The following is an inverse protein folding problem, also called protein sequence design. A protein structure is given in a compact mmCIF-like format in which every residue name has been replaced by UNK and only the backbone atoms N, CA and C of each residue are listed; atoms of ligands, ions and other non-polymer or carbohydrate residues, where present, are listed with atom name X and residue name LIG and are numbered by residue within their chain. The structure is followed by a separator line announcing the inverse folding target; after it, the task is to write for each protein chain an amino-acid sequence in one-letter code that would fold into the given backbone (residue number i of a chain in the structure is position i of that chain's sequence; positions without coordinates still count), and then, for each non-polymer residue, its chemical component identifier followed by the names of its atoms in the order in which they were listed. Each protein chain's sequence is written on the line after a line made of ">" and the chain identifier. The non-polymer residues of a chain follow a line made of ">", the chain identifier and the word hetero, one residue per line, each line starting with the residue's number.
data_IF_294564582266
#
_entry.id   IF_294564582266
#
_cell.length_a   1.000
_cell.length_b   1.000
_cell.length_c   1.000
_cell.angle_alpha   90.00
_cell.angle_beta   90.00
_cell.angle_gamma   90.00
#
_symmetry.space_group_name_H-M   'P 1'
#
loop_
_entity.id
_entity.type
_entity.pdbx_description
1 polymer ?
#
# COMPACT_ATOMS: atom_id res chain seq x y z
N UNK A 1 -23.82 10.74 -21.32
CA UNK A 1 -22.41 10.51 -20.62
C UNK A 1 -22.28 9.52 -19.91
N UNK A 2 -23.41 8.37 -19.65
CA UNK A 2 -23.38 7.52 -18.41
C UNK A 2 -23.13 6.14 -18.63
N UNK A 3 -23.51 5.63 -19.99
CA UNK A 3 -23.76 4.46 -20.17
C UNK A 3 -22.72 3.69 -20.21
N UNK A 4 -21.18 4.16 -20.72
CA UNK A 4 -19.80 4.00 -20.99
C UNK A 4 -19.03 3.19 -20.21
N UNK A 5 -19.14 3.86 -18.85
CA UNK A 5 -18.96 3.44 -17.47
C UNK A 5 -18.99 2.35 -17.12
N UNK A 6 -20.11 1.76 -17.41
CA UNK A 6 -20.52 0.59 -17.21
C UNK A 6 -20.02 -0.73 -18.08
N UNK A 7 -19.36 -0.63 -19.50
CA UNK A 7 -19.28 -1.61 -19.99
C UNK A 7 -17.62 -1.20 -19.41
N UNK A 8 -17.30 -0.23 -19.15
CA UNK A 8 -15.75 -0.09 -19.23
C UNK A 8 -15.29 -0.25 -17.34
N UNK A 9 -16.52 -1.20 -16.98
CA UNK A 9 -16.85 -1.47 -15.24
C UNK A 9 -15.38 -2.84 -15.12
N UNK A 10 -15.82 -3.57 -16.40
CA UNK A 10 -15.25 -4.95 -16.21
C UNK A 10 -13.80 -5.01 -16.90
N UNK A 11 -12.72 -3.69 -16.87
CA UNK A 11 -11.45 -3.60 -17.34
C UNK A 11 -10.85 -2.73 -16.38
N UNK A 12 -11.28 -2.45 -15.19
CA UNK A 12 -11.12 -1.89 -14.24
C UNK A 12 -11.24 -2.23 -12.75
N UNK A 13 -10.23 -1.69 -11.87
CA UNK A 13 -10.33 -2.41 -10.53
C UNK A 13 -12.07 -2.80 -10.16
N UNK A 14 -11.67 -3.88 -9.97
CA UNK A 14 -12.88 -4.95 -9.05
C UNK A 14 -12.89 -3.81 -7.52
N UNK A 15 -14.41 -2.95 -7.55
CA UNK A 15 -14.91 -2.55 -6.23
C UNK A 15 -15.29 -3.59 -5.52
N UNK A 16 -15.55 -5.01 -5.58
CA UNK A 16 -15.61 -5.89 -4.78
C UNK A 16 -15.63 -6.03 -3.30
N UNK A 17 -16.22 -6.53 -2.29
CA UNK A 17 -15.71 -6.56 -1.42
C UNK A 17 -14.31 -6.99 -0.96
N UNK A 18 -13.66 -7.46 -1.50
CA UNK A 18 -12.32 -7.86 -1.35
C UNK A 18 -11.54 -6.95 -2.06
N UNK A 19 -12.06 -5.61 -2.49
CA UNK A 19 -10.60 -4.89 -2.81
C UNK A 19 -10.38 -4.60 -1.61
N UNK A 20 -8.86 -3.72 -1.22
CA UNK A 20 -8.77 -2.82 -0.34
C UNK A 20 -9.41 -1.70 -0.50
N UNK A 21 -9.83 -1.54 -1.47
CA UNK A 21 -10.35 0.02 -1.91
C UNK A 21 -11.92 0.23 -2.24
N UNK A 22 -12.74 -0.75 -1.56
CA UNK A 22 -13.97 -0.83 -1.73
C UNK A 22 -14.80 0.19 -0.77
N UNK A 23 -15.68 0.43 -1.36
CA UNK A 23 -16.82 1.43 -0.56
C UNK A 23 -17.25 0.99 0.60
N UNK A 24 -17.67 -0.25 0.94
CA UNK A 24 -17.99 -0.82 2.09
C UNK A 24 -17.20 -0.72 3.16
N UNK A 25 -16.05 -0.24 2.87
CA UNK A 25 -14.85 -0.12 4.09
C UNK A 25 -15.12 1.54 4.64
N UNK A 26 -15.53 2.51 3.56
CA UNK A 26 -16.31 3.70 3.68
C UNK A 26 -17.21 3.74 4.65
N UNK A 27 -18.17 3.07 4.44
CA UNK A 27 -19.58 2.88 5.10
C UNK A 27 -19.54 2.58 6.71
N UNK A 28 -18.15 1.48 6.34
CA UNK A 28 -17.79 0.86 8.18
C UNK A 28 -16.80 1.42 9.27
N UNK A 29 -16.16 2.90 8.53
CA UNK A 29 -15.64 4.19 9.02
C UNK A 29 -15.88 5.45 9.21
N UNK A 30 -17.41 5.46 8.60
CA UNK A 30 -18.35 6.53 8.23
C UNK A 30 -18.14 7.27 9.45
N UNK A 31 -18.91 6.59 10.96
CA UNK A 31 -19.18 7.43 11.94
C UNK A 31 -18.02 7.30 12.97
N UNK A 32 -16.70 6.70 12.92
CA UNK A 32 -15.79 5.95 13.51
C UNK A 32 -14.73 6.92 12.63
N UNK A 33 -14.28 7.64 11.82
CA UNK A 33 -13.81 8.08 11.22
C UNK A 33 -13.63 8.71 10.36
N UNK A 34 -14.83 9.56 8.97
CA UNK A 34 -14.70 10.14 8.21
C UNK A 34 -15.16 11.33 8.84
N UNK A 35 -16.61 11.36 9.46
CA UNK A 35 -17.55 12.11 9.99
C UNK A 35 -16.34 13.27 11.29
N UNK A 36 -15.79 12.11 11.91
CA UNK A 36 -14.81 12.78 12.73
C UNK A 36 -13.30 13.70 12.40
N UNK A 37 -12.61 13.26 11.02
CA UNK A 37 -12.02 13.32 10.27
C UNK A 37 -12.30 15.09 9.59
N UNK A 38 -14.01 14.64 9.05
CA UNK A 38 -14.09 16.25 8.33
C UNK A 38 -14.33 17.19 9.30
N UNK A 39 -15.12 16.85 10.63
CA UNK A 39 -15.10 17.82 11.67
C UNK A 39 -14.03 18.56 11.87
N UNK A 40 -12.80 18.16 12.42
CA UNK A 40 -11.27 18.46 12.67
C UNK A 40 -10.67 19.34 11.38
N UNK A 41 -11.15 19.33 10.70
CA UNK A 41 -11.02 19.59 9.58
C UNK A 41 -11.37 21.09 9.74
N UNK A 42 -12.40 21.06 10.27
CA UNK A 42 -13.62 22.42 9.95
C UNK A 42 -13.02 23.32 11.72
N UNK A 43 -12.20 22.45 12.73
CA UNK A 43 -12.19 22.89 13.72
C UNK A 43 -13.28 22.52 14.82
N UNK A 44 -13.82 21.53 14.41
CA UNK A 44 -15.06 21.38 15.45
C UNK A 44 -15.09 19.87 16.14
N UNK A 45 -14.03 19.15 16.27
CA UNK A 45 -13.98 18.18 16.97
C UNK A 45 -12.25 17.30 16.71
N UNK A 46 -11.77 16.65 17.27
CA UNK A 46 -10.86 15.72 17.70
C UNK A 46 -10.27 14.83 16.67
N UNK A 47 -9.20 14.80 16.44
CA UNK A 47 -8.96 13.57 14.95
C UNK A 47 -8.98 12.51 15.92
N UNK A 48 -9.65 11.54 15.09
CA UNK A 48 -9.12 9.90 16.10
C UNK A 48 -8.31 9.06 15.57
N UNK A 49 -7.75 8.28 16.64
CA UNK A 49 -6.42 7.49 15.94
C UNK A 49 -6.63 6.73 14.52
N UNK A 50 -5.59 6.66 14.32
CA UNK A 50 -5.82 6.30 12.63
C UNK A 50 -6.28 4.70 12.64
N UNK A 51 -6.53 4.07 11.59
CA UNK A 51 -6.82 2.70 11.99
C UNK A 51 -5.48 2.01 11.66
N UNK A 52 -5.11 2.09 10.84
CA UNK A 52 -3.41 1.58 10.18
C UNK A 52 -2.17 2.16 10.62
N UNK A 53 -1.57 1.60 11.67
CA UNK A 53 0.03 1.72 10.82
C UNK A 53 0.38 0.97 9.88
N UNK A 54 1.06 1.97 8.78
CA UNK A 54 2.29 1.49 8.21
C UNK A 54 3.16 1.70 8.01
N UNK A 55 4.47 0.63 8.38
CA UNK A 55 5.22 0.07 9.26
C UNK A 55 6.76 -0.10 8.03
N UNK A 56 7.57 0.92 8.30
CA UNK A 56 9.00 0.98 7.48
C UNK A 56 9.61 0.37 8.64
N UNK A 57 10.30 -1.01 8.75
CA UNK A 57 11.09 -1.41 9.66
C UNK A 57 12.58 -1.25 9.05
N UNK A 58 13.25 -0.74 8.10
CA UNK A 58 14.37 -0.74 7.45
C UNK A 58 14.09 0.16 6.16
N UNK A 59 15.64 0.46 5.65
CA UNK A 59 15.33 0.96 4.14
C UNK A 59 16.35 0.23 2.96
N UNK A 60 17.20 -0.75 4.41
CA UNK A 60 18.15 -1.82 3.28
C UNK A 60 17.26 -2.21 2.40
N UNK A 61 17.68 -2.85 1.20
CA UNK A 61 17.10 -3.73 0.70
C UNK A 61 18.26 -5.00 -0.44
N UNK A 62 17.53 -5.77 -0.62
CA UNK A 62 18.56 -6.71 -1.74
C UNK A 62 18.35 -6.64 -3.40
N UNK A 63 17.30 -5.93 -3.71
CA UNK A 63 16.73 -5.67 -4.77
C UNK A 63 17.51 -4.31 -5.30
N UNK A 64 17.12 -3.81 -6.71
CA UNK A 64 17.54 -3.02 -7.61
C UNK A 64 16.20 -2.36 -8.59
N UNK A 65 15.25 -2.65 -7.91
CA UNK A 65 13.70 -2.40 -8.81
C UNK A 65 13.94 -1.09 -9.75
N UNK A 66 13.66 -0.37 -10.56
CA UNK A 66 13.77 0.70 -11.38
C UNK A 66 12.68 1.50 -11.46
N UNK A 67 11.49 0.97 -10.86
CA UNK A 67 10.26 1.89 -10.12
C UNK A 67 10.15 1.57 -8.77
N UNK A 68 11.00 1.18 -8.06
CA UNK A 68 11.17 1.67 -7.04
C UNK A 68 11.07 3.22 -6.24
N UNK A 69 10.29 3.69 -6.24
CA UNK A 69 10.27 5.13 -5.90
C UNK A 69 10.49 5.52 -4.36
N UNK A 70 10.81 4.32 -3.23
CA UNK A 70 11.40 4.52 -2.31
C UNK A 70 13.24 4.33 -2.59
N UNK A 71 13.44 3.53 -2.93
CA UNK A 71 15.13 2.84 -3.02
C UNK A 71 15.70 4.33 -3.93
N UNK A 72 15.18 4.58 -4.87
CA UNK A 72 15.50 5.80 -5.67
C UNK A 72 15.22 6.76 -4.90
N UNK A 73 14.94 7.68 -4.35
CA UNK A 73 14.22 8.53 -3.23
C UNK A 73 15.63 8.90 -2.54
N UNK A 74 16.55 7.43 -1.95
CA UNK A 74 17.52 7.24 -1.06
C UNK A 74 18.51 7.09 -1.51
N UNK A 75 18.78 6.73 -3.21
CA UNK A 75 19.99 6.81 -3.59
C UNK A 75 20.10 8.68 -4.29
N UNK A 76 18.99 9.16 -4.37
CA UNK A 76 19.40 10.71 -4.54
C UNK A 76 19.84 11.70 -3.43
N UNK A 77 19.42 10.79 -2.50
CA UNK A 77 19.38 11.58 -1.17
C UNK A 77 20.21 10.51 -0.14
N UNK A 78 21.10 10.19 -0.61
CA UNK A 78 21.76 8.85 0.21
C UNK A 78 22.09 9.60 1.93
N UNK A 79 22.38 10.33 1.97
CA UNK A 79 22.36 11.39 3.84
C UNK A 79 21.26 11.16 4.37
N UNK A 80 20.11 11.47 3.88
CA UNK A 80 18.72 11.14 4.59
C UNK A 80 18.48 10.37 5.83
N UNK A 81 18.83 8.83 5.29
CA UNK A 81 19.07 7.95 6.48
C UNK A 81 20.27 7.58 6.88
N UNK A 82 20.61 8.08 8.04
CA UNK A 82 21.84 7.69 8.77
C UNK A 82 21.95 6.01 8.88
N UNK A 83 23.39 5.92 8.69
CA UNK A 83 23.08 4.20 9.05
C UNK A 83 22.58 3.39 10.32
N UNK A 84 22.74 4.55 11.35
CA UNK A 84 22.51 3.36 12.82
C UNK A 84 20.76 3.87 12.49
N UNK A 85 19.86 4.58 11.75
CA UNK A 85 18.74 3.95 11.24
C UNK A 85 18.07 3.45 10.12
N UNK A 86 19.09 2.87 9.67
CA UNK A 86 18.46 2.08 8.39
C UNK A 86 17.43 1.24 8.88
N UNK A 87 17.84 0.52 9.79
CA UNK A 87 16.84 -0.62 10.70
C UNK A 87 16.62 -0.05 12.21
N UNK A 88 15.16 -0.40 12.59
CA UNK A 88 14.45 -0.44 13.52
C UNK A 88 15.27 -1.43 14.53
N UNK A 89 15.56 -1.70 16.09
CA UNK A 89 15.37 -2.41 16.98
C UNK A 89 14.10 -2.56 16.94
N UNK A 90 14.56 -4.03 18.01
CA UNK A 90 13.61 -4.68 18.29
C UNK A 90 12.81 -4.28 19.41
N UNK A 91 13.48 -3.75 20.25
CA UNK A 91 12.94 -3.33 21.30
C UNK A 91 12.10 -1.70 21.19
N UNK A 92 12.38 -0.81 20.08
CA UNK A 92 11.70 0.25 19.66
C UNK A 92 10.41 -0.40 18.67
N UNK A 93 10.64 -1.49 17.91
CA UNK A 93 9.03 -1.96 16.98
C UNK A 93 8.20 -2.20 17.99
N UNK A 94 8.58 -3.29 18.96
CA UNK A 94 7.72 -3.53 19.96
C UNK A 94 7.01 -2.65 21.01
N UNK A 95 7.80 -1.12 21.60
CA UNK A 95 6.96 -0.06 21.83
C UNK A 95 6.55 0.88 21.09
N UNK A 96 6.51 0.79 19.67
CA UNK A 96 5.68 1.46 18.75
C UNK A 96 4.53 0.37 18.18
N UNK A 97 4.61 -0.80 18.68
CA UNK A 97 3.32 -1.65 18.25
C UNK A 97 1.72 -1.64 19.84
N UNK A 98 3.13 -1.61 21.06
CA UNK A 98 2.23 -1.40 22.44
C UNK A 98 1.37 -0.32 22.05
N UNK A 99 2.43 0.96 21.87
CA UNK A 99 1.55 2.19 21.77
C UNK A 99 0.50 2.30 20.90
N UNK A 100 0.67 1.80 19.49
CA UNK A 100 -0.38 1.97 19.10
C UNK A 100 -1.94 0.51 19.13
N UNK A 101 -1.30 -0.18 19.46
CA UNK A 101 -2.37 -0.92 20.32
C UNK A 101 -3.43 -0.56 21.30
N UNK A 102 -2.50 0.39 22.30
CA UNK A 102 -3.28 1.38 23.38
C UNK A 102 -3.95 2.13 22.80
N UNK A 103 -3.30 2.53 21.88
CA UNK A 103 -4.52 4.25 21.26
C UNK A 103 -5.53 3.99 20.45
N UNK A 104 -5.28 2.14 19.79
CA UNK A 104 -7.02 1.84 19.06
C UNK A 104 -6.90 1.75 17.72
N UNK A 105 -5.58 1.55 17.12
CA UNK A 105 -5.42 1.45 15.98
C UNK A 105 -5.71 -0.23 15.13
N UNK A 106 -5.92 -0.54 14.39
CA UNK A 106 -7.02 -1.77 14.10
C UNK A 106 -5.42 -2.78 13.41
N UNK A 107 -4.87 -1.99 12.98
CA UNK A 107 -4.31 -3.07 12.07
C UNK A 107 -2.61 -2.45 11.65
N UNK A 108 -1.71 -3.44 11.24
CA UNK A 108 -0.58 -2.78 10.81
C UNK A 108 -0.20 -3.40 10.06
N UNK A 109 0.60 -2.98 8.56
CA UNK A 109 0.92 -3.24 7.50
C UNK A 109 2.59 -3.23 7.65
N UNK A 110 3.56 -4.39 7.87
CA UNK A 110 4.85 -4.03 7.49
C UNK A 110 5.16 -4.27 6.03
N UNK A 111 6.02 -3.42 5.51
CA UNK A 111 6.18 -2.75 4.20
C UNK A 111 7.73 -2.11 4.41
N UNK A 112 8.01 -1.48 3.44
CA UNK A 112 9.00 -0.54 3.35
C UNK A 112 9.64 0.53 2.19
N UNK A 113 10.50 0.88 2.87
CA UNK A 113 11.19 2.12 2.17
C UNK A 113 12.26 0.59 1.82
N UNK A 114 12.75 -0.06 2.17
CA UNK A 114 13.33 -1.45 1.81
C UNK A 114 12.22 -2.89 1.91
N UNK A 115 12.91 -4.05 1.47
CA UNK A 115 12.79 -5.19 2.15
C UNK A 115 12.59 -5.16 3.51
N UNK A 116 11.36 -5.55 4.16
CA UNK A 116 11.45 -5.83 5.54
C UNK A 116 11.96 -6.91 6.23
N UNK A 117 12.33 -8.02 5.49
CA UNK A 117 12.74 -9.55 6.25
C UNK A 117 14.11 -8.93 5.87
N UNK A 118 14.93 -8.03 5.15
CA UNK A 118 16.35 -7.58 5.89
C UNK A 118 16.63 -6.98 7.32
N UNK A 119 15.45 -6.59 7.77
CA UNK A 119 15.29 -6.59 8.86
C UNK A 119 15.05 -7.73 10.36
N UNK A 120 16.08 -8.51 10.69
CA UNK A 120 15.85 -9.73 11.69
C UNK A 120 14.59 -9.53 12.69
N UNK A 121 14.64 -8.32 13.27
CA UNK A 121 14.08 -8.06 14.66
C UNK A 121 12.22 -7.96 13.59
N UNK A 122 11.69 -8.08 12.62
CA UNK A 122 10.64 -7.86 12.01
C UNK A 122 10.09 -9.37 12.34
N UNK A 123 11.17 -10.21 12.30
CA UNK A 123 10.66 -11.99 11.88
C UNK A 123 9.83 -12.67 13.27
N UNK A 124 9.34 -11.95 13.80
CA UNK A 124 8.81 -12.16 15.14
C UNK A 124 7.32 -11.61 15.18
N UNK A 125 7.23 -10.08 14.31
CA UNK A 125 6.33 -9.55 14.72
C UNK A 125 4.85 -9.75 14.51
N UNK A 126 4.37 -10.33 13.20
CA UNK A 126 3.18 -11.05 13.22
C UNK A 126 2.84 -11.56 14.11
N UNK A 127 3.41 -12.32 15.13
CA UNK A 127 2.54 -12.82 16.16
C UNK A 127 2.44 -11.98 17.35
N UNK A 128 3.72 -11.23 17.17
CA UNK A 128 3.45 -10.38 18.31
C UNK A 128 2.08 -9.32 18.33
N UNK A 129 2.10 -8.77 16.87
CA UNK A 129 1.02 -8.00 16.90
C UNK A 129 -0.48 -8.63 16.93
N UNK A 130 -0.22 -9.85 16.49
CA UNK A 130 -2.06 -10.74 16.51
C UNK A 130 -1.92 -10.49 18.39
N UNK A 131 -1.00 -11.17 19.09
CA UNK A 131 -0.89 -10.90 21.12
C UNK A 131 -1.52 -9.98 21.77
N UNK A 132 -1.34 -8.79 20.76
CA UNK A 132 -1.95 -7.23 20.94
C UNK A 132 -3.87 -7.08 20.39
N UNK A 133 -4.12 -7.94 19.99
CA UNK A 133 -5.49 -8.43 19.12
C UNK A 133 -6.06 -7.19 17.97
N UNK A 134 -4.61 -6.84 17.21
CA UNK A 134 -4.26 -6.57 16.15
C UNK A 134 -4.68 -7.20 14.62
N UNK A 135 -4.85 -6.45 13.73
CA UNK A 135 -4.29 -7.47 12.33
C UNK A 135 -2.89 -7.21 11.83
N UNK A 136 -2.53 -7.97 11.10
CA UNK A 136 -0.70 -7.58 10.21
C UNK A 136 -1.28 -7.74 9.05
N UNK A 137 -0.38 -7.32 8.21
CA UNK A 137 -0.06 -7.74 7.04
C UNK A 137 1.47 -7.67 6.42
N UNK A 138 1.15 -8.62 5.58
CA UNK A 138 3.47 -8.02 4.99
C UNK A 138 3.52 -7.81 3.20
N UNK A 139 4.00 -6.72 3.01
CA UNK A 139 4.75 -6.68 1.39
C UNK A 139 5.98 -6.45 1.67
N UNK A 140 6.49 -7.49 0.46
CA UNK A 140 8.11 -8.05 0.18
C UNK A 140 8.54 -8.78 -1.04
N UNK A 141 9.44 -8.81 -1.17
CA UNK A 141 10.22 -9.36 -2.22
C UNK A 141 9.94 -10.38 -2.46
N UNK A 142 10.30 -11.51 -0.91
CA UNK A 142 9.39 -12.45 -1.34
C UNK A 142 11.04 -13.29 -0.87
N UNK A 143 12.10 -13.08 -1.74
CA UNK A 143 13.42 -13.51 -1.53
C UNK A 143 14.19 -14.18 -0.48
N UNK A 144 14.05 -14.05 1.03
CA UNK A 144 14.22 -14.14 2.03
C UNK A 144 13.40 -14.95 3.28
N UNK A 145 11.92 -15.09 2.25
CA UNK A 145 10.96 -16.63 2.96
C UNK A 145 12.04 -17.51 3.34
N UNK A 146 11.85 -18.17 4.43
CA UNK A 146 12.23 -19.78 4.58
C UNK A 146 10.84 -20.03 5.66
N UNK A 147 11.30 -21.57 6.23
CA UNK A 147 10.38 -22.24 7.02
C UNK A 147 9.78 -21.56 7.71
N UNK A 148 11.06 -20.98 9.20
CA UNK A 148 10.30 -20.33 9.90
C UNK A 148 9.46 -18.79 9.96
N UNK A 149 9.76 -18.22 8.77
CA UNK A 149 9.03 -16.99 8.17
C UNK A 149 7.71 -17.06 7.68
N UNK A 150 7.75 -18.27 7.02
CA UNK A 150 6.26 -18.69 6.27
C UNK A 150 5.30 -19.29 7.07
N UNK A 151 6.17 -20.06 8.52
CA UNK A 151 5.20 -20.16 9.63
C UNK A 151 4.46 -18.84 10.49
N UNK A 152 5.29 -17.99 10.82
CA UNK A 152 5.24 -16.60 10.99
C UNK A 152 4.42 -15.98 10.43
N UNK A 153 4.19 -15.66 9.12
CA UNK A 153 3.26 -15.37 8.36
C UNK A 153 2.06 -15.51 7.96
N UNK A 154 1.66 -16.73 8.65
CA UNK A 154 0.36 -17.63 9.09
C UNK A 154 -0.17 -16.66 10.45
N UNK A 155 0.09 -15.98 10.96
CA UNK A 155 -0.34 -14.72 11.84
C UNK A 155 -1.04 -13.11 10.74
N UNK A 156 -0.34 -13.19 9.65
CA UNK A 156 -1.02 -11.90 9.11
C UNK A 156 -2.36 -12.40 8.43
N UNK A 157 -2.91 -11.15 8.49
CA UNK A 157 -4.07 -11.18 7.47
C UNK A 157 -3.83 -11.36 6.07
N UNK A 158 -3.18 -10.59 5.69
CA UNK A 158 -2.57 -10.66 4.32
C UNK A 158 -0.98 -11.06 3.82
N UNK A 159 -0.28 -11.37 2.94
CA UNK A 159 1.04 -11.28 2.58
C UNK A 159 0.96 -10.79 1.36
N UNK A 160 1.77 -10.09 0.73
CA UNK A 160 1.70 -9.74 -0.59
C UNK A 160 3.16 -10.21 -1.32
N UNK A 161 3.36 -10.51 -2.03
CA UNK A 161 4.92 -10.96 -2.49
C UNK A 161 5.17 -10.26 -4.05
N UNK A 162 5.83 -9.49 -4.42
CA UNK A 162 6.24 -8.35 -5.07
C UNK A 162 7.16 -9.45 -6.18
N UNK A 163 6.22 -10.01 -7.42
CA UNK A 163 7.10 -10.95 -8.29
C UNK A 163 7.34 -9.82 -10.16
N UNK A 164 6.59 -9.14 -10.37
CA UNK A 164 6.20 -8.28 -11.11
C UNK A 164 6.57 -8.95 -12.73
N UNK A 165 6.69 -10.35 -12.82
CA UNK A 165 7.54 -10.76 -14.29
C UNK A 165 6.04 -12.45 -14.09
N UNK A 166 6.46 -12.98 -14.95
CA UNK A 166 6.20 -14.40 -15.51
C UNK A 166 7.12 -15.17 -15.82
N UNK A 167 8.44 -14.71 -16.01
CA UNK A 167 9.73 -14.94 -16.74
C UNK A 167 11.23 -14.86 -15.42
N UNK A 168 11.99 -15.70 -15.53
CA UNK A 168 13.49 -14.84 -15.20
C UNK A 168 14.21 -13.94 -15.79
N UNK A 169 13.70 -13.90 -17.01
CA UNK A 169 14.51 -12.75 -18.06
C UNK A 169 13.88 -11.48 -17.58
N UNK A 170 12.31 -11.41 -17.25
CA UNK A 170 11.91 -9.89 -17.23
C UNK A 170 12.02 -10.05 -15.69
N UNK A 171 11.81 -10.79 -14.51
CA UNK A 171 12.31 -10.77 -13.13
C UNK A 171 13.55 -9.96 -13.29
N UNK A 172 14.51 -10.15 -13.99
CA UNK A 172 16.27 -9.39 -13.78
C UNK A 172 16.29 -8.20 -14.20
N UNK A 173 15.11 -7.93 -15.04
CA UNK A 173 15.26 -6.47 -16.14
C UNK A 173 14.04 -5.36 -15.47
N UNK A 174 13.60 -5.93 -14.09
CA UNK A 174 12.52 -5.36 -13.42
C UNK A 174 12.87 -5.17 -12.33
N UNK A 175 13.61 -6.11 -11.49
CA UNK A 175 14.39 -6.08 -9.95
C UNK A 175 16.05 -5.93 -9.80
N UNK A 176 16.72 -5.57 -11.42
CA UNK A 176 17.92 -5.53 -11.11
C UNK A 176 18.65 -7.14 -10.57
N UNK A 177 17.83 -8.01 -10.27
CA UNK A 177 18.51 -9.46 -9.81
C UNK A 177 18.07 -10.66 -9.95
N UNK A 178 18.72 -11.95 -10.15
CA UNK A 178 19.15 -12.97 -10.69
C UNK A 178 17.91 -13.59 -9.55
N UNK A 179 16.90 -13.49 -9.12
CA UNK A 179 16.22 -14.10 -8.54
C UNK A 179 14.71 -15.09 -8.20
N UNK A 180 14.36 -14.89 -9.59
CA UNK A 180 12.94 -15.25 -9.54
C UNK A 180 12.64 -16.31 -9.31
N UNK A 181 13.35 -17.87 -9.55
CA UNK A 181 13.38 -19.33 -9.11
C UNK A 181 13.27 -19.10 -7.28
N UNK A 182 14.17 -18.73 -6.78
CA UNK A 182 13.79 -18.18 -5.61
C UNK A 182 12.59 -17.82 -4.82
N UNK A 183 12.13 -16.70 -5.35
CA UNK A 183 10.86 -15.98 -4.91
C UNK A 183 9.75 -17.27 -5.66
N UNK A 184 9.77 -17.43 -6.46
CA UNK A 184 8.74 -18.63 -7.00
C UNK A 184 8.81 -19.56 -5.91
N UNK A 185 10.26 -20.32 -5.57
CA UNK A 185 9.74 -21.78 -4.82
C UNK A 185 9.48 -21.07 -3.28
N UNK A 186 10.10 -19.70 -2.79
CA UNK A 186 9.50 -19.17 -1.55
C UNK A 186 7.71 -19.05 -1.73
N UNK A 187 7.38 -18.53 -2.64
CA UNK A 187 6.04 -18.34 -2.29
C UNK A 187 4.94 -19.50 -2.76
N UNK A 188 5.70 -20.75 -3.41
CA UNK A 188 5.14 -22.22 -3.08
C UNK A 188 5.08 -22.85 -1.62
N UNK A 189 6.40 -22.24 -1.08
CA UNK A 189 6.56 -22.53 0.78
C UNK A 189 5.51 -22.04 1.08
N UNK A 190 5.00 -20.19 1.00
CA UNK A 190 3.95 -19.96 1.97
C UNK A 190 2.92 -21.05 1.72
N UNK A 191 2.40 -21.10 0.45
CA UNK A 191 0.94 -21.81 0.10
C UNK A 191 0.92 -23.06 0.40
N UNK A 192 1.95 -23.42 0.34
CA UNK A 192 1.79 -25.15 1.29
C UNK A 192 1.97 -24.91 2.57
N UNK A 193 2.95 -24.04 3.73
CA UNK A 193 2.69 -23.69 4.95
C UNK A 193 1.16 -23.30 5.57
N UNK A 194 0.78 -22.48 4.39
CA UNK A 194 -0.84 -22.40 4.45
C UNK A 194 -1.83 -23.32 4.35
N UNK A 195 -1.84 -24.53 3.70
CA UNK A 195 -2.26 -25.84 3.51
C UNK A 195 -2.34 -26.77 4.61
N UNK A 196 -0.97 -26.80 4.59
CA UNK A 196 -0.53 -27.58 6.27
C UNK A 196 -1.15 -27.08 7.28
N UNK A 197 -1.09 -25.79 7.85
CA UNK A 197 -1.38 -25.18 9.06
C UNK A 197 -3.12 -24.76 8.81
N UNK A 198 -3.47 -24.98 8.26
CA UNK A 198 -4.97 -24.66 7.91
C UNK A 198 -5.30 -23.03 8.13
N UNK A 199 -4.56 -21.97 8.06
CA UNK A 199 -4.32 -20.48 7.92
C UNK A 199 -5.50 -20.46 7.32
N UNK A 200 -5.86 -18.79 7.70
CA UNK A 200 -6.79 -18.18 6.35
C UNK A 200 -6.39 -17.24 6.00
N UNK A 201 -4.69 -17.15 5.84
CA UNK A 201 -4.15 -16.03 5.07
C UNK A 201 -4.76 -15.60 3.70
N UNK A 202 -4.74 -14.69 3.24
CA UNK A 202 -4.93 -14.19 1.91
C UNK A 202 -3.34 -14.31 1.61
N UNK A 203 -2.86 -15.15 0.59
CA UNK A 203 -1.29 -14.46 0.18
C UNK A 203 -1.47 -14.45 -1.65
N UNK A 204 -0.76 -12.81 -1.77
CA UNK A 204 -1.12 -12.93 -2.89
C UNK A 204 0.14 -12.53 -4.17
N UNK A 205 0.25 -12.82 -5.37
CA UNK A 205 0.83 -12.15 -5.97
C UNK A 205 0.74 -10.76 -6.64
N UNK A 206 1.44 -10.18 -6.24
CA UNK A 206 1.57 -7.90 -6.85
C UNK A 206 2.43 -8.10 -8.40
N UNK A 207 1.79 -7.43 -9.06
CA UNK A 207 2.32 -7.26 -10.76
C UNK A 207 2.37 -5.93 -10.80
N UNK A 208 3.78 -4.82 -10.64
CA UNK A 208 3.87 -3.92 -11.06
C UNK A 208 3.98 -3.57 -12.29
N UNK A 209 3.04 -3.03 -13.26
CA UNK A 209 2.71 -3.18 -14.44
C UNK A 209 3.90 -1.90 -14.84
N UNK A 210 4.74 -1.92 -15.80
CA UNK A 210 5.71 -1.09 -16.13
C UNK A 210 5.74 -1.21 -17.39
N UNK A 211 6.57 -0.77 -18.68
CA UNK A 211 6.95 -0.89 -19.98
C UNK A 211 8.12 -2.00 -20.39
N UNK A 212 8.79 -2.72 -19.25
CA UNK A 212 9.37 -3.80 -19.48
C UNK A 212 8.73 -4.86 -19.21
N UNK A 213 7.50 -5.12 -18.78
CA UNK A 213 6.53 -6.45 -18.22
C UNK A 213 5.27 -6.35 -18.41
N UNK A 214 4.92 -5.56 -19.05
CA UNK A 214 2.93 -5.60 -19.11
C UNK A 214 2.89 -6.90 -20.13
N UNK A 215 3.64 -7.25 -20.98
CA UNK A 215 3.42 -8.27 -21.88
C UNK A 215 3.05 -9.58 -20.94
N UNK A 216 3.82 -9.56 -20.13
CA UNK A 216 3.58 -10.63 -19.33
C UNK A 216 2.24 -11.14 -18.02
N UNK A 217 1.41 -9.93 -18.33
CA UNK A 217 0.26 -9.67 -17.01
C UNK A 217 -0.80 -10.87 -17.27
N UNK A 218 -0.74 -11.71 -18.26
CA UNK A 218 -1.62 -12.50 -18.55
C UNK A 218 -0.78 -14.06 -18.04
N UNK A 219 0.36 -14.44 -18.29
CA UNK A 219 1.73 -15.51 -18.33
C UNK A 219 1.30 -15.31 -16.42
N UNK A 220 1.92 -14.43 -15.83
CA UNK A 220 2.15 -13.61 -14.83
C UNK A 220 0.40 -14.32 -13.96
N UNK A 221 -0.32 -14.05 -14.11
CA UNK A 221 -2.12 -14.05 -13.75
C UNK A 221 -2.03 -15.89 -14.11
N UNK A 222 -1.25 -16.85 -14.57
CA UNK A 222 -1.40 -17.72 -14.89
C UNK A 222 -0.77 -18.70 -13.94
N UNK A 223 0.28 -17.81 -14.02
CA UNK A 223 1.39 -18.82 -12.90
C UNK A 223 1.06 -18.72 -11.12
N UNK A 224 0.42 -17.10 -10.91
CA UNK A 224 -0.14 -16.84 -9.87
C UNK A 224 -0.86 -18.32 -9.56
N UNK A 225 -1.94 -18.57 -10.54
CA UNK A 225 -3.27 -19.35 -10.18
C UNK A 225 -2.32 -20.81 -10.13
N UNK A 226 -1.47 -21.32 -11.11
CA UNK A 226 -0.72 -22.76 -10.51
C UNK A 226 -0.19 -23.21 -9.65
N UNK A 227 0.84 -21.51 -9.01
CA UNK A 227 1.13 -21.71 -7.49
C UNK A 227 0.14 -21.76 -6.59
N UNK A 228 -0.97 -21.19 -6.45
CA UNK A 228 -2.41 -21.75 -6.19
C UNK A 228 -2.12 -20.38 -5.02
N UNK A 229 -1.82 -19.42 -5.02
CA UNK A 229 -2.09 -18.21 -4.43
C UNK A 229 -3.60 -17.26 -4.51
N UNK A 230 -3.87 -17.07 -3.61
CA UNK A 230 -5.23 -16.11 -3.10
C UNK A 230 -5.73 -15.37 -4.58
N UNK A 231 -4.54 -14.17 -4.56
CA UNK A 231 -4.80 -13.07 -4.73
C UNK A 231 -3.29 -12.77 -6.14
N UNK A 232 -3.82 -12.16 -7.42
CA UNK A 232 -3.59 -11.62 -8.59
C UNK A 232 -3.71 -10.17 -8.45
N UNK A 233 -2.10 -9.37 -7.96
CA UNK A 233 -2.97 -7.90 -7.93
C UNK A 233 -2.18 -7.48 -9.19
N UNK A 234 -2.70 -6.56 -10.25
CA UNK A 234 -1.87 -6.00 -11.31
C UNK A 234 -2.42 -4.58 -11.08
N UNK A 235 -1.28 -3.48 -11.67
CA UNK A 235 -1.73 -2.03 -11.31
C UNK A 235 -0.43 -1.72 -12.01
N UNK A 236 -0.55 -0.46 -12.99
CA UNK A 236 0.58 0.35 -13.22
C UNK A 236 1.37 0.68 -11.86
N UNK A 237 2.56 0.81 -12.66
CA UNK A 237 3.79 1.69 -11.84
C UNK A 237 3.67 2.96 -11.83
N UNK A 238 3.92 3.95 -10.74
CA UNK A 238 4.27 5.22 -10.39
C UNK A 238 5.30 5.50 -11.18
N UNK A 239 5.56 5.53 -12.09
CA UNK A 239 6.75 6.34 -13.12
C UNK A 239 6.68 7.51 -13.74
N UNK A 240 5.37 8.47 -13.07
CA UNK A 240 5.73 9.77 -13.06
C UNK A 240 6.31 10.63 -12.37
N UNK A 241 6.64 10.19 -11.03
CA UNK A 241 7.48 10.81 -10.19
C UNK A 241 8.60 11.84 -10.50
N UNK A 242 8.81 13.21 -10.11
CA UNK A 242 9.67 13.81 -10.48
C UNK A 242 11.16 13.17 -10.09
N UNK A 243 10.74 12.50 -9.10
CA UNK A 243 12.51 11.89 -8.39
C UNK A 243 13.10 10.62 -9.73
N UNK A 244 11.65 10.43 -10.60
CA UNK A 244 12.67 9.34 -11.95
C UNK A 244 13.47 10.61 -12.57
N UNK A 245 14.66 10.83 -12.29
CA UNK A 245 15.60 11.66 -14.16
C UNK A 245 15.34 11.55 -15.69
N UNK A 246 14.27 10.22 -15.83
CA UNK A 246 14.02 10.07 -17.12
C UNK A 246 12.62 9.71 -16.99
N UNK A 247 11.65 10.47 -16.86
CA UNK A 247 10.60 9.96 -17.09
C UNK A 247 10.42 8.44 -18.09
N UNK A 248 10.73 7.26 -17.37
CA UNK A 248 10.63 6.52 -18.48
C UNK A 248 9.05 6.58 -19.31
N UNK A 249 9.52 6.72 -20.78
CA UNK A 249 8.65 6.84 -21.82
C UNK A 249 7.48 5.91 -21.73
N UNK A 250 6.49 6.36 -21.23
CA UNK A 250 5.43 5.07 -20.95
C UNK A 250 4.91 4.58 -22.23
N UNK A 251 5.74 3.86 -23.05
CA UNK A 251 5.13 3.52 -24.22
C UNK A 251 4.63 1.79 -23.30
N UNK A 252 3.18 2.14 -23.19
CA UNK A 252 2.29 0.69 -22.69
C UNK A 252 1.25 0.79 -24.40
N UNK A 253 1.54 -0.24 -24.64
CA UNK A 253 0.05 -0.61 -25.55
C UNK A 253 -1.04 -0.91 -24.78
N UNK A 254 -2.01 0.09 -24.52
CA UNK A 254 -2.64 0.09 -23.37
C UNK A 254 -3.82 -1.22 -24.41
N UNK A 255 -4.41 -0.75 -25.30
CA UNK A 255 -4.93 -2.29 -26.01
C UNK A 255 -5.28 -2.89 -25.92
N UNK A 256 -3.67 -3.76 -25.92
CA UNK A 256 -3.17 -5.02 -25.40
C UNK A 256 -3.06 -5.50 -24.09
N UNK A 257 -2.75 -4.25 -23.08
CA UNK A 257 -3.15 -4.57 -21.81
C UNK A 257 -4.54 -4.68 -21.40
N UNK A 258 -5.13 -4.21 -21.91
CA UNK A 258 -7.12 -4.62 -21.59
C UNK A 258 -7.42 -5.90 -22.11
N UNK A 259 -7.01 -6.34 -22.81
CA UNK A 259 -7.04 -7.91 -23.76
C UNK A 259 -6.95 -8.93 -22.65
N UNK A 260 -4.88 -8.29 -21.90
CA UNK A 260 -4.27 -9.12 -21.01
C UNK A 260 -5.26 -9.30 -19.71
N UNK A 261 -5.89 -7.88 -19.18
CA UNK A 261 -6.53 -7.85 -17.95
C UNK A 261 -7.90 -9.34 -18.43
N UNK A 262 -8.69 -8.63 -19.46
CA UNK A 262 -10.18 -9.20 -19.44
C UNK A 262 -9.88 -11.41 -19.50
N UNK A 263 -8.28 -11.16 -20.43
CA UNK A 263 -8.05 -12.98 -20.41
C UNK A 263 -8.02 -13.37 -18.97
N UNK A 264 -7.19 -12.65 -17.72
CA UNK A 264 -6.49 -12.94 -16.60
C UNK A 264 -8.29 -12.76 -15.92
N UNK A 265 -8.71 -11.56 -16.00
CA UNK A 265 -10.49 -12.22 -15.53
C UNK A 265 -10.87 -13.38 -15.54
N UNK A 266 -10.78 -14.54 -16.63
CA UNK A 266 -11.42 -15.39 -17.13
C UNK A 266 -10.84 -16.14 -16.22
N UNK A 267 -9.71 -16.46 -15.34
CA UNK A 267 -9.15 -17.18 -14.92
C UNK A 267 -9.37 -17.14 -13.48
N UNK A 268 -10.69 -16.45 -12.74
CA UNK A 268 -10.65 -16.29 -11.78
C UNK A 268 -11.92 -17.75 -11.41
N UNK A 269 -12.14 -18.03 -10.08
CA UNK A 269 -13.00 -19.03 -9.52
C UNK A 269 -12.92 -18.86 -7.97
N UNK A 270 -13.37 -19.72 -7.14
CA UNK A 270 -13.77 -19.48 -6.07
C UNK A 270 -12.61 -19.97 -4.99
N UNK A 271 -11.44 -20.01 -5.78
CA UNK A 271 -10.51 -20.26 -5.01
C UNK A 271 -9.34 -19.08 -5.59
N UNK A 272 -9.63 -18.64 -6.47
CA UNK A 272 -8.30 -17.80 -7.24
C UNK A 272 -9.18 -16.03 -7.94
N UNK A 273 -8.80 -14.85 -7.34
CA UNK A 273 -9.20 -13.48 -7.71
C UNK A 273 -8.39 -12.96 -8.28
N UNK A 274 -8.55 -11.88 -9.05
CA UNK A 274 -7.81 -11.16 -9.82
C UNK A 274 -8.18 -9.61 -9.66
N UNK A 275 -6.89 -8.62 -9.32
CA UNK A 275 -7.52 -7.43 -9.62
C UNK A 275 -6.56 -6.74 -10.10
N UNK A 276 -7.28 -6.01 -10.87
CA UNK A 276 -6.65 -5.34 -11.98
C UNK A 276 -6.95 -3.82 -11.50
N UNK A 277 -6.14 -3.58 -10.92
CA UNK A 277 -6.09 -1.70 -10.15
C UNK A 277 -5.76 -0.58 -10.97
N UNK A 278 -6.84 -0.12 -11.36
CA UNK A 278 -6.67 0.93 -12.15
C UNK A 278 -7.51 2.59 -11.52
N UNK A 279 -8.51 2.54 -10.79
CA UNK A 279 -9.25 3.78 -10.43
C UNK A 279 -8.58 4.87 -9.85
N UNK A 280 -6.88 5.08 -10.06
CA UNK A 280 -5.79 5.83 -9.45
C UNK A 280 -5.39 6.33 -11.26
N UNK A 281 -5.92 5.89 -12.24
CA UNK A 281 -4.72 6.35 -13.43
C UNK A 281 -6.53 6.34 -14.02
N UNK A 282 -6.12 7.32 -15.35
CA UNK A 282 -7.11 7.61 -16.63
C UNK A 282 -6.45 6.51 -17.62
N UNK A 283 -6.71 6.15 -18.32
CA UNK A 283 -6.89 5.37 -19.75
C UNK A 283 -5.69 5.42 -19.98
N UNK A 284 -5.12 6.32 -19.97
CA UNK A 284 -3.49 5.72 -20.21
C UNK A 284 -2.48 5.99 -19.69
N UNK A 285 -3.07 4.97 -18.45
CA UNK A 285 -2.14 4.76 -17.29
C UNK A 285 -1.57 6.04 -16.37
N UNK A 286 -1.83 7.60 -16.62
CA UNK A 286 -1.33 8.67 -16.04
C UNK A 286 -2.13 9.01 -14.90
N UNK A 287 -1.13 9.14 -13.50
CA UNK A 287 -1.80 9.01 -12.33
C UNK A 287 -3.06 10.42 -12.40
N UNK A 288 -3.82 9.81 -11.69
CA UNK A 288 -5.37 10.44 -11.68
C UNK A 288 -5.73 10.82 -10.10
N UNK A 289 -5.88 11.77 -9.73
CA UNK A 289 -6.33 12.94 -8.40
C UNK A 289 -8.20 12.75 -8.25
N UNK A 290 -9.15 12.24 -7.86
CA UNK A 290 -10.33 12.29 -7.64
C UNK A 290 -10.83 13.39 -6.23
N UNK A 291 -9.80 14.00 -5.86
CA UNK A 291 -9.74 14.69 -4.61
C UNK A 291 -8.95 15.99 -4.52
N UNK A 292 -9.06 16.82 -3.72
CA UNK A 292 -8.09 18.21 -3.55
C UNK A 292 -7.31 18.44 -2.51
N UNK A 293 -8.05 17.72 -1.11
CA UNK A 293 -7.29 17.41 0.23
C UNK A 293 -6.96 16.20 0.49
N UNK A 294 -5.99 16.21 1.27
CA UNK A 294 -4.98 15.11 1.89
C UNK A 294 -5.76 14.44 2.89
N UNK A 295 -7.11 14.16 3.21
CA UNK A 295 -7.90 14.24 4.32
C UNK A 295 -7.38 12.38 4.69
N UNK A 296 -7.62 11.24 3.67
CA UNK A 296 -7.39 10.02 3.93
C UNK A 296 -5.85 9.86 4.82
N UNK A 297 -4.80 10.69 4.37
CA UNK A 297 -3.91 10.45 5.31
C UNK A 297 -4.09 10.12 6.93
N UNK A 298 -4.67 11.22 7.31
CA UNK A 298 -5.52 10.62 9.01
C UNK A 298 -6.11 9.01 9.66
N UNK A 299 -6.08 8.56 8.14
CA UNK A 299 -6.74 7.27 8.66
C UNK A 299 -5.22 6.26 8.13
N UNK A 300 -4.24 6.71 8.51
CA UNK A 300 -2.86 5.70 8.45
C UNK A 300 -2.06 6.77 9.31
N UNK A 301 -1.24 6.09 9.91
CA UNK A 301 -0.14 6.45 10.21
C UNK A 301 1.43 5.99 9.81
N UNK A 302 2.55 6.52 8.82
CA UNK A 302 3.36 5.95 8.06
C UNK A 302 4.71 6.14 8.96
N UNK A 303 5.39 5.03 9.86
CA UNK A 303 6.61 5.20 10.60
C UNK A 303 7.75 4.14 10.00
N UNK A 304 8.60 5.44 10.20
CA UNK A 304 9.64 4.95 9.02
C UNK A 304 10.84 4.62 10.14
N UNK A 305 11.83 3.87 9.57
CA UNK A 305 13.34 3.65 10.64
C UNK A 305 13.75 4.13 10.88
N UNK A 306 14.05 5.49 10.08
CA UNK A 306 14.56 7.17 10.72
C UNK A 306 13.90 7.74 11.59
N UNK A 307 13.21 7.09 12.17
CA UNK A 307 12.89 7.84 13.74
C UNK A 307 11.79 8.97 13.39
N UNK A 308 10.75 8.92 11.85
CA UNK A 308 10.03 9.72 11.91
C UNK A 308 8.63 9.21 11.40
N UNK A 309 7.66 10.21 11.39
CA UNK A 309 6.49 9.66 10.98
C UNK A 309 5.76 10.92 9.72
N UNK A 310 5.61 10.69 8.69
CA UNK A 310 4.96 11.00 7.70
C UNK A 310 3.76 11.14 7.18
N UNK A 311 3.45 11.80 6.11
CA UNK A 311 2.17 11.79 5.51
C UNK A 311 1.78 10.61 4.88
N UNK A 312 2.29 10.12 4.09
CA UNK A 312 2.06 8.52 3.78
C UNK A 312 3.26 7.88 3.42
N UNK A 313 2.90 6.62 2.65
CA UNK A 313 4.38 5.71 2.05
C UNK A 313 4.98 6.34 0.85
N UNK A 314 3.98 7.23 -0.07
CA UNK A 314 4.60 7.49 -1.09
C UNK A 314 5.58 9.51 -1.04
N UNK A 315 5.36 9.40 0.24
CA UNK A 315 6.27 10.59 0.62
C UNK A 315 7.04 10.42 2.11
N UNK A 316 6.96 9.11 1.94
CA UNK A 316 8.40 8.88 3.19
C UNK A 316 9.93 9.68 3.21
N UNK A 317 10.37 9.92 4.27
CA UNK A 317 11.63 10.57 4.32
C UNK A 317 11.68 11.77 3.42
N UNK A 318 10.31 12.24 3.13
CA UNK A 318 10.76 13.64 2.68
C UNK A 318 10.38 14.64 3.84
N UNK A 319 11.21 15.40 4.05
CA UNK A 319 11.29 16.20 5.14
C UNK A 319 9.93 17.35 4.85
N UNK A 320 9.57 17.87 3.94
CA UNK A 320 8.11 18.41 3.51
C UNK A 320 6.85 17.95 4.15
N UNK A 321 6.91 16.58 4.30
CA UNK A 321 5.47 15.51 4.34
C UNK A 321 5.98 15.20 5.97
N UNK A 322 7.04 15.40 6.26
CA UNK A 322 6.91 14.98 7.69
C UNK A 322 6.00 15.36 9.09
N UNK A 323 5.53 14.70 9.69
CA UNK A 323 4.15 14.81 10.57
C UNK A 323 5.24 15.30 12.22
N UNK A 324 5.83 14.11 12.73
CA UNK A 324 6.90 14.27 13.84
C UNK A 324 7.61 12.91 14.23
N UNK A 325 8.06 13.11 15.33
CA UNK A 325 9.51 11.86 15.11
C UNK A 325 8.59 10.80 16.08
N UNK A 326 8.95 9.36 15.93
CA UNK A 326 8.06 8.32 17.06
C UNK A 326 9.56 7.75 17.91
N UNK A 327 10.65 8.60 17.71
CA UNK A 327 11.69 8.10 18.86
C UNK A 327 12.49 9.42 19.41
N UNK A 328 12.92 9.21 20.52
CA UNK A 328 12.69 8.07 21.26
C UNK A 328 11.57 7.22 21.86
N UNK A 329 10.60 8.05 22.06
CA UNK A 329 9.17 7.40 22.91
C UNK A 329 7.84 7.67 21.81
N UNK A 330 7.17 6.44 21.31
CA UNK A 330 6.08 7.13 20.10
C UNK A 330 4.57 7.84 20.81
N UNK A 331 5.20 7.57 21.89
CA UNK A 331 4.09 8.34 22.76
C UNK A 331 3.79 9.76 22.37
N UNK A 332 5.33 10.48 21.65
CA UNK A 332 5.42 12.12 21.25
C UNK A 332 4.20 12.08 19.95
N UNK A 333 4.10 11.34 19.22
CA UNK A 333 3.00 11.08 17.79
C UNK A 333 1.90 11.77 18.92
N UNK A 334 1.05 11.64 19.20
CA UNK A 334 -0.10 12.26 20.50
C UNK A 334 -0.28 13.66 20.42
N UNK A 335 1.03 14.22 20.66
CA UNK A 335 1.45 15.38 20.85
C UNK A 335 1.29 16.58 19.69
N UNK A 336 1.17 15.57 18.75
CA UNK A 336 1.51 15.96 17.27
C UNK A 336 -0.18 15.74 16.29
N UNK A 337 -0.40 14.64 16.64
CA UNK A 337 -1.82 14.34 16.14
C UNK A 337 -3.23 14.76 16.45
N UNK A 338 -3.69 15.54 15.67
CA UNK A 338 -4.94 16.53 15.54
C UNK A 338 -4.38 17.96 15.70
N UNK A 339 -3.43 18.20 16.42
CA UNK A 339 -2.60 19.22 16.45
C UNK A 339 -2.99 20.65 15.36
N UNK A 340 -3.05 21.52 15.96
CA UNK A 340 -3.39 22.63 14.60
C UNK A 340 -2.11 22.57 13.23
N UNK A 341 -0.94 22.26 14.03
CA UNK A 341 0.14 21.81 12.93
C UNK A 341 0.03 20.83 11.75
N UNK A 342 -0.66 20.04 12.18
CA UNK A 342 -0.97 18.81 11.76
C UNK A 342 -2.08 19.27 10.67
N UNK A 343 -2.94 19.91 11.19
CA UNK A 343 -4.02 20.25 10.40
C UNK A 343 -3.59 21.54 9.14
N UNK A 344 -2.58 22.21 9.36
CA UNK A 344 -2.20 23.13 8.46
C UNK A 344 -1.42 22.60 7.95
N UNK A 345 -0.25 21.52 8.16
CA UNK A 345 0.33 20.59 6.74
C UNK A 345 -0.67 20.33 6.01
N UNK A 346 -1.47 19.02 6.61
CA UNK A 346 -2.23 18.34 5.07
C UNK A 346 -2.94 19.43 4.60
N UNK A 347 -3.51 21.15 4.89
CA UNK A 347 -4.07 22.15 4.05
C UNK A 347 -3.33 22.23 3.59
N UNK A 348 -1.67 22.47 3.29
CA UNK A 348 -0.75 22.99 2.96
C UNK A 348 -0.27 22.21 1.47
N UNK A 349 -0.76 21.18 1.82
CA UNK A 349 -0.26 20.12 0.48
C UNK A 349 -1.37 20.13 -0.69
N UNK A 350 -0.54 20.55 -1.66
CA UNK A 350 -1.00 20.54 -2.87
C UNK A 350 -0.85 19.11 -3.92
N UNK A 351 -2.39 18.75 -3.63
CA UNK A 351 -2.24 17.21 -3.77
C UNK A 351 -2.31 17.14 -5.70
N UNK A 352 -2.68 18.00 -6.63
CA UNK A 352 -2.43 17.81 -8.06
C UNK A 352 -0.85 17.71 -8.14
N UNK A 353 0.10 18.74 -7.74
CA UNK A 353 1.18 18.74 -7.61
C UNK A 353 2.54 18.46 -7.20
N UNK A 354 2.29 18.15 -5.72
CA UNK A 354 3.05 16.90 -4.79
C UNK A 354 2.69 15.84 -4.89
N UNK A 355 1.78 15.09 -5.49
CA UNK A 355 1.37 14.30 -5.19
C UNK A 355 1.64 13.05 -6.81
N UNK A 356 2.41 11.91 -6.86
CA UNK A 356 2.86 11.57 -7.65
C UNK A 356 1.46 10.40 -8.08
N UNK A 357 1.48 9.73 -7.04
CA UNK A 357 -0.37 8.82 -6.99
C UNK A 357 -0.35 8.81 -5.58
N UNK A 358 -1.74 8.26 -4.99
CA UNK A 358 -2.70 8.10 -3.83
C UNK A 358 -3.01 6.88 -3.71
N UNK A 359 -1.96 6.37 -2.44
CA UNK A 359 -2.97 5.00 -2.42
C UNK A 359 -4.39 4.77 -1.55
N UNK A 360 -4.52 5.77 -1.03
CA UNK A 360 -5.55 6.39 -0.10
C UNK A 360 -6.82 6.80 -1.04
N UNK A 361 -6.59 7.32 -2.18
CA UNK A 361 -7.05 8.70 -2.65
C UNK A 361 -8.63 8.46 -3.05
N UNK A 362 -9.18 7.03 -2.86
CA UNK A 362 -11.00 6.46 -2.82
C UNK A 362 -10.99 6.95 -1.60
N UNK A 363 -10.42 7.12 -0.56
CA UNK A 363 -11.00 7.33 0.98
C UNK A 363 -11.14 8.93 1.20
N UNK A 364 -9.94 9.32 0.25
CA UNK A 364 -9.80 10.83 0.37
C UNK A 364 -11.25 11.78 0.07
N UNK A 365 -11.64 10.90 -1.85
CA UNK A 365 -12.88 11.40 -2.36
C UNK A 365 -13.85 10.95 -1.45
N UNK A 366 -13.68 9.85 -1.11
CA UNK A 366 -15.21 10.07 0.15
C UNK A 366 -15.59 10.78 1.45
N UNK A 367 -14.04 10.86 2.41
CA UNK A 367 -14.01 11.67 3.08
C UNK A 367 -13.99 13.40 2.40
N UNK A 368 -13.92 14.03 1.35
CA UNK A 368 -14.59 15.32 0.85
C UNK A 368 -15.79 15.16 0.15
N UNK A 369 -16.58 14.08 -0.64
CA UNK A 369 -17.38 14.35 -1.22
C UNK A 369 -18.84 14.01 -0.29
N UNK A 370 -18.67 13.02 0.84
CA UNK A 370 -19.86 12.89 1.41
C UNK A 370 -19.83 13.46 3.11
N UNK A 371 -18.32 13.41 3.82
CA UNK A 371 -18.16 14.09 5.42
C UNK A 371 -17.93 15.47 5.10
N UNK A 372 -17.08 16.07 4.27
CA UNK A 372 -16.89 17.26 4.17
C UNK A 372 -18.10 18.37 3.17
N UNK A 373 -18.92 17.51 2.38
CA UNK A 373 -19.37 18.52 1.67
C UNK A 373 -19.26 19.52 0.85
N UNK A 374 -17.94 18.56 0.26
CA UNK A 374 -17.40 19.77 -0.93
C UNK A 374 -17.65 19.67 -2.51
N UNK A 375 -18.39 18.93 -2.90
CA UNK A 375 -19.00 18.60 -4.50
C UNK A 375 -20.63 19.32 -4.29
N UNK A 376 -21.16 18.98 -5.09
CA UNK A 376 -22.60 19.51 -6.29
C UNK A 376 -23.39 18.40 -5.10
N UNK A 377 -22.48 17.70 -4.24
CA UNK A 377 -24.15 16.56 -3.11
C UNK A 377 -24.79 18.05 -1.91
N UNK A 378 -24.23 19.22 -2.82
CA UNK A 378 -25.03 20.28 -1.74
C UNK A 378 -26.69 20.31 -1.84
N UNK A 379 -26.75 19.72 -3.13
CA UNK A 379 -28.24 19.33 -3.55
C UNK A 379 -28.76 17.67 -3.33
N UNK A 380 -27.99 16.76 -2.55
CA UNK A 380 -28.28 15.47 -2.17
C UNK A 380 -28.87 15.94 -0.59
N UNK A 381 -30.08 16.35 -0.46
CA UNK A 381 -30.91 15.85 0.79
C UNK A 381 -30.74 14.74 1.73
N UNK A 382 -29.96 14.87 2.34
CA UNK A 382 -29.32 13.57 3.01
C UNK A 382 -30.96 13.25 4.24
N UNK A 383 -32.22 13.71 4.00
CA UNK A 383 -32.83 13.36 4.74
C UNK A 383 -34.04 12.87 3.75
N UNK A 384 -33.59 12.34 2.86
CA UNK A 384 -34.84 11.68 1.88
C UNK A 384 -33.71 10.33 1.13
N UNK A 385 -34.30 8.91 1.39
CA UNK A 385 -33.59 7.58 1.35
C UNK A 385 -33.42 8.03 -0.11
#
# INVERSE_FOLDING_TARGET
>A
MRDDWKEKKQEWSDRSKYSSFNSYKGLAWQDSHYVPIAKWFKKEGELPAPIELSLDPGHLCNFQCGHCNAQRYLVLHPDQVPADKKVMTKEHLRNIIDFVSEWGVRAVCIGGGGEPLMNRNVWDLPSYIASKGMKSSFATNGSLINEQIAKEMMNCRWVGVSVDSATPETFEKVHGVNLFDRVIKNLELLVKTKKETGSKIDISYKFLISPLNWHEVYDACKLAKEIGVRDFHARPADLERKDFDQAMELNYNIEEIQKLFSQAHELEDENFRVFTIMHKYDPNFRVMHSFKKCSASSLMLQACSDGNVYVCADHRIEDRFKLCSHYPDPKEIKTFWGSDKHRELLNSINVGKECGRCTYGEYARQIEEVAMGTNEADCMCLDFP
#
